data_IF_823992040256
#
_entry.id   IF_823992040256
#
_cell.length_a   1.000
_cell.length_b   1.000
_cell.length_c   1.000
_cell.angle_alpha   90.00
_cell.angle_beta   90.00
_cell.angle_gamma   90.00
#
_symmetry.space_group_name_H-M   'P 1'
#
loop_
_entity.id
_entity.type
_entity.pdbx_description
1 polymer ?
#
# COMPACT_ATOMS: atom_id res chain seq x y z
N UNK A 1 -43.15 -35.38 -18.92
CA UNK A 1 -43.16 -33.91 -19.17
C UNK A 1 -43.06 -33.46 -17.73
N UNK A 2 -42.55 -32.29 -17.73
CA UNK A 2 -42.92 -31.69 -16.14
C UNK A 2 -43.47 -30.85 -16.34
N UNK A 3 -44.70 -30.37 -15.76
CA UNK A 3 -45.51 -29.57 -15.11
C UNK A 3 -45.00 -28.26 -14.34
N UNK A 4 -45.74 -27.03 -14.50
CA UNK A 4 -45.08 -25.96 -13.72
C UNK A 4 -46.22 -26.11 -12.25
N UNK A 5 -47.12 -27.06 -12.32
CA UNK A 5 -47.07 -27.64 -10.75
C UNK A 5 -45.85 -28.55 -10.28
N UNK A 6 -45.16 -29.26 -10.40
CA UNK A 6 -44.11 -30.08 -10.60
C UNK A 6 -42.94 -29.14 -9.95
N UNK A 7 -42.56 -28.04 -10.69
CA UNK A 7 -41.35 -27.10 -10.64
C UNK A 7 -42.02 -26.59 -8.83
N UNK A 8 -43.23 -26.12 -8.47
CA UNK A 8 -43.66 -25.89 -7.17
C UNK A 8 -43.45 -26.73 -5.69
N UNK A 9 -43.84 -27.83 -6.67
CA UNK A 9 -44.57 -29.03 -5.60
C UNK A 9 -45.83 -29.13 -5.10
N UNK A 10 -46.87 -28.49 -6.12
CA UNK A 10 -47.51 -28.24 -6.08
C UNK A 10 -48.79 -29.18 -7.07
N UNK A 11 -50.47 -29.00 -6.54
CA UNK A 11 -51.15 -29.75 -7.86
C UNK A 11 -52.40 -28.76 -7.73
N UNK A 12 -53.69 -28.98 -8.93
CA UNK A 12 -54.52 -28.16 -8.84
C UNK A 12 -55.41 -27.75 -7.78
N UNK A 13 -55.37 -28.63 -6.48
CA UNK A 13 -55.99 -28.72 -5.69
C UNK A 13 -55.82 -27.65 -4.68
N UNK A 14 -54.40 -27.35 -5.16
CA UNK A 14 -53.33 -26.62 -4.02
C UNK A 14 -53.89 -25.30 -3.92
N UNK A 15 -54.43 -24.63 -2.65
CA UNK A 15 -54.87 -23.29 -2.23
C UNK A 15 -53.45 -22.50 -2.53
N UNK A 16 -54.41 -21.18 -3.94
CA UNK A 16 -53.17 -19.81 -3.79
C UNK A 16 -52.14 -19.29 -2.92
N UNK A 17 -52.70 -19.39 -1.64
CA UNK A 17 -52.55 -19.53 -0.42
C UNK A 17 -50.95 -20.12 -0.31
N UNK A 18 -50.96 -21.19 -0.06
CA UNK A 18 -50.38 -22.61 -0.17
C UNK A 18 -48.98 -22.84 -1.27
N UNK A 19 -49.33 -22.53 -2.89
CA UNK A 19 -48.62 -22.07 -3.91
C UNK A 19 -47.81 -21.03 -3.17
N UNK A 20 -48.27 -19.25 -3.11
CA UNK A 20 -47.58 -18.79 -2.45
C UNK A 20 -46.51 -18.92 -1.92
N UNK A 21 -46.82 -20.09 -0.85
CA UNK A 21 -45.81 -19.93 0.83
C UNK A 21 -44.85 -20.96 0.02
N UNK A 22 -44.90 -22.06 -0.58
CA UNK A 22 -43.72 -22.62 -1.32
C UNK A 22 -42.94 -22.00 -2.24
N UNK A 23 -43.71 -21.18 -3.09
CA UNK A 23 -42.69 -19.93 -3.79
C UNK A 23 -41.79 -19.63 -3.03
N UNK A 24 -42.23 -18.92 -1.64
CA UNK A 24 -40.89 -17.78 -0.72
C UNK A 24 -40.32 -18.65 -0.07
N UNK A 25 -40.59 -19.83 0.12
CA UNK A 25 -39.86 -21.43 0.53
C UNK A 25 -38.77 -21.74 -0.51
N UNK A 26 -39.10 -21.92 -1.75
CA UNK A 26 -38.00 -22.46 -3.22
C UNK A 26 -37.31 -20.44 -2.93
N UNK A 27 -37.85 -19.66 -3.73
CA UNK A 27 -37.15 -18.35 -3.41
C UNK A 27 -36.34 -18.00 -2.91
N UNK A 28 -36.61 -18.18 -1.41
CA UNK A 28 -35.24 -17.95 -0.57
C UNK A 28 -34.27 -18.71 -0.42
N UNK A 29 -34.28 -20.31 -0.80
CA UNK A 29 -33.35 -21.41 -0.90
C UNK A 29 -32.46 -21.41 -2.34
N UNK A 30 -33.22 -20.55 -3.07
CA UNK A 30 -32.82 -21.01 -4.45
C UNK A 30 -32.36 -19.35 -5.25
N UNK A 31 -32.77 -18.51 -4.25
CA UNK A 31 -32.06 -16.92 -4.93
C UNK A 31 -30.45 -17.02 -4.93
N UNK A 32 -30.01 -16.45 -6.42
CA UNK A 32 -28.62 -16.22 -6.63
C UNK A 32 -27.67 -15.68 -5.40
N UNK A 33 -27.71 -14.84 -4.66
CA UNK A 33 -27.17 -14.19 -3.88
C UNK A 33 -26.54 -15.37 -2.76
N UNK A 34 -27.73 -16.44 -2.41
CA UNK A 34 -27.43 -17.07 -1.67
C UNK A 34 -26.83 -18.59 -2.10
N UNK A 35 -26.11 -18.59 -3.08
CA UNK A 35 -25.77 -19.64 -3.82
C UNK A 35 -26.51 -20.49 -4.99
N UNK A 36 -27.70 -20.00 -5.35
CA UNK A 36 -28.78 -20.33 -6.22
C UNK A 36 -28.35 -20.08 -7.52
N UNK A 37 -29.24 -20.43 -8.51
CA UNK A 37 -28.67 -20.41 -10.06
C UNK A 37 -30.21 -19.12 -10.31
N UNK A 38 -29.46 -18.81 -10.98
CA UNK A 38 -30.76 -17.24 -11.83
C UNK A 38 -31.34 -17.90 -12.74
N UNK A 39 -30.95 -18.93 -13.31
CA UNK A 39 -31.97 -19.80 -14.41
C UNK A 39 -32.89 -20.31 -13.83
N UNK A 40 -32.45 -21.34 -12.15
CA UNK A 40 -33.65 -21.53 -11.74
C UNK A 40 -34.71 -21.05 -10.92
N UNK A 41 -34.06 -19.78 -10.38
CA UNK A 41 -35.36 -18.35 -9.92
C UNK A 41 -35.87 -18.05 -11.02
N UNK A 42 -35.20 -18.38 -12.36
CA UNK A 42 -36.25 -17.21 -13.14
C UNK A 42 -37.66 -18.32 -13.46
N UNK A 43 -36.75 -20.07 -13.47
CA UNK A 43 -37.74 -21.16 -13.80
C UNK A 43 -39.19 -21.10 -12.48
N UNK A 44 -38.36 -20.70 -11.33
CA UNK A 44 -39.28 -20.79 -10.34
C UNK A 44 -40.58 -19.08 -10.15
N UNK A 45 -40.41 -18.52 -11.09
CA UNK A 45 -41.37 -17.33 -11.18
C UNK A 45 -42.15 -17.42 -12.18
N UNK A 46 -41.47 -17.72 -13.16
CA UNK A 46 -42.40 -18.46 -14.63
C UNK A 46 -43.40 -19.75 -13.82
N UNK A 47 -43.23 -20.48 -13.40
CA UNK A 47 -44.08 -21.64 -12.79
C UNK A 47 -45.28 -20.47 -11.58
N UNK A 48 -44.56 -19.81 -10.15
CA UNK A 48 -45.51 -19.24 -10.38
C UNK A 48 -47.24 -18.15 -10.49
N UNK A 49 -45.95 -17.34 -11.54
CA UNK A 49 -46.61 -17.02 -12.14
C UNK A 49 -48.13 -17.81 -13.18
N UNK A 50 -47.67 -18.85 -14.03
CA UNK A 50 -48.45 -19.87 -14.80
C UNK A 50 -49.86 -20.35 -13.79
N UNK A 51 -49.01 -21.05 -12.72
CA UNK A 51 -50.10 -21.48 -11.81
C UNK A 51 -50.90 -20.41 -10.86
N UNK A 52 -50.71 -19.29 -10.77
CA UNK A 52 -51.42 -17.91 -11.07
C UNK A 52 -52.57 -17.80 -11.95
N UNK A 53 -52.15 -18.09 -13.18
CA UNK A 53 -52.87 -17.96 -14.54
C UNK A 53 -54.09 -18.92 -14.31
N UNK A 54 -53.95 -20.27 -13.46
CA UNK A 54 -54.44 -21.36 -14.41
C UNK A 54 -54.05 -22.50 -15.45
N UNK A 55 -52.70 -22.29 -15.31
CA UNK A 55 -51.55 -22.51 -16.29
C UNK A 55 -50.78 -23.71 -15.94
N UNK A 56 -51.30 -24.02 -14.88
CA UNK A 56 -50.13 -24.90 -14.08
C UNK A 56 -50.15 -26.53 -14.37
N UNK A 57 -50.82 -27.19 -15.49
CA UNK A 57 -50.77 -28.23 -15.80
C UNK A 57 -50.01 -27.73 -17.04
N UNK A 58 -49.93 -26.70 -17.59
CA UNK A 58 -48.97 -26.88 -18.50
C UNK A 58 -47.41 -27.06 -18.63
N UNK A 59 -46.76 -27.32 -20.10
CA UNK A 59 -45.41 -28.52 -19.58
C UNK A 59 -44.34 -27.26 -19.32
N UNK A 60 -43.66 -27.12 -18.51
CA UNK A 60 -43.36 -26.15 -18.01
C UNK A 60 -41.35 -25.97 -19.24
N UNK A 61 -40.79 -27.61 -19.65
CA UNK A 61 -39.84 -27.75 -20.05
C UNK A 61 -40.13 -27.67 -21.24
N UNK A 62 -40.19 -27.18 -22.63
CA UNK A 62 -40.71 -28.04 -23.55
C UNK A 62 -39.04 -29.10 -24.24
N UNK A 63 -39.14 -30.14 -24.61
CA UNK A 63 -38.15 -30.73 -24.70
C UNK A 63 -37.57 -30.37 -26.43
N UNK A 64 -36.58 -29.29 -26.32
CA UNK A 64 -36.85 -29.23 -28.38
C UNK A 64 -35.68 -30.44 -28.15
N UNK A 65 -36.62 -31.42 -28.87
CA UNK A 65 -35.57 -32.79 -29.73
C UNK A 65 -35.21 -31.92 -30.98
N UNK A 66 -34.29 -31.35 -31.02
CA UNK A 66 -33.69 -30.87 -31.90
C UNK A 66 -33.17 -32.12 -33.24
N UNK A 67 -34.14 -32.37 -34.20
CA UNK A 67 -34.08 -33.03 -35.18
C UNK A 67 -32.35 -33.60 -35.84
N UNK A 68 -31.71 -32.63 -35.58
CA UNK A 68 -30.57 -32.45 -36.26
C UNK A 68 -29.12 -32.88 -35.25
N UNK A 69 -29.37 -32.91 -34.04
CA UNK A 69 -28.29 -33.29 -33.18
C UNK A 69 -27.59 -35.31 -33.23
N UNK A 70 -26.22 -35.11 -33.91
CA UNK A 70 -25.94 -36.28 -33.59
C UNK A 70 -25.53 -36.43 -32.29
N UNK A 71 -26.54 -37.23 -31.74
CA UNK A 71 -26.55 -37.65 -30.33
C UNK A 71 -25.37 -38.06 -29.91
N UNK A 72 -24.04 -38.47 -30.54
CA UNK A 72 -22.60 -38.59 -30.24
C UNK A 72 -22.20 -37.39 -29.76
N UNK A 73 -22.06 -36.09 -30.65
CA UNK A 73 -21.20 -35.30 -30.22
C UNK A 73 -21.74 -34.54 -29.19
N UNK A 74 -22.84 -34.53 -29.02
CA UNK A 74 -23.82 -34.10 -27.69
C UNK A 74 -23.56 -34.68 -26.45
N UNK A 75 -23.01 -35.74 -26.38
CA UNK A 75 -22.51 -36.90 -25.35
C UNK A 75 -20.91 -36.53 -24.95
N UNK A 76 -20.29 -36.30 -26.49
CA UNK A 76 -18.82 -35.88 -26.07
C UNK A 76 -18.68 -34.80 -25.10
N UNK A 77 -19.73 -33.80 -25.04
CA UNK A 77 -19.67 -32.75 -24.93
C UNK A 77 -20.10 -32.83 -23.68
N UNK A 78 -21.18 -33.24 -23.25
CA UNK A 78 -21.42 -33.47 -21.98
C UNK A 78 -20.43 -34.03 -20.83
N UNK A 79 -20.02 -35.37 -21.49
CA UNK A 79 -18.75 -35.93 -20.49
C UNK A 79 -17.37 -34.50 -20.50
N UNK A 80 -17.04 -34.08 -21.11
CA UNK A 80 -15.94 -33.10 -20.76
C UNK A 80 -16.48 -31.83 -20.27
N UNK A 81 -17.64 -31.43 -20.56
CA UNK A 81 -18.13 -30.10 -19.12
C UNK A 81 -18.58 -31.10 -18.22
N UNK A 82 -18.41 -32.74 -17.81
CA UNK A 82 -18.55 -33.10 -16.81
C UNK A 82 -17.33 -32.91 -15.84
N UNK A 83 -16.27 -33.24 -16.53
CA UNK A 83 -14.77 -33.30 -16.44
C UNK A 83 -14.29 -31.92 -15.85
N UNK A 84 -14.82 -30.34 -16.92
CA UNK A 84 -14.53 -29.39 -16.55
C UNK A 84 -15.39 -28.98 -15.20
N UNK A 85 -16.38 -29.50 -15.05
CA UNK A 85 -16.93 -28.89 -13.64
C UNK A 85 -16.28 -29.92 -12.37
N UNK A 86 -15.83 -31.02 -12.55
CA UNK A 86 -15.27 -31.64 -11.56
C UNK A 86 -14.41 -30.91 -11.59
N UNK A 87 -12.95 -30.69 -12.43
CA UNK A 87 -12.01 -30.12 -12.19
C UNK A 87 -11.64 -28.68 -11.93
N UNK A 88 -12.77 -27.56 -12.15
CA UNK A 88 -12.97 -26.43 -11.15
C UNK A 88 -13.81 -26.77 -9.72
N UNK A 89 -14.34 -27.53 -9.52
CA UNK A 89 -14.72 -28.14 -7.89
C UNK A 89 -13.42 -28.10 -7.05
N UNK A 90 -12.58 -29.54 -7.85
CA UNK A 90 -11.44 -29.13 -7.03
C UNK A 90 -10.22 -28.46 -7.14
N UNK A 91 -10.12 -27.32 -8.12
CA UNK A 91 -9.74 -26.25 -7.83
C UNK A 91 -10.39 -25.03 -7.20
N UNK A 92 -11.36 -24.97 -7.03
CA UNK A 92 -12.14 -23.84 -5.92
C UNK A 92 -12.22 -24.27 -4.87
N UNK A 93 -12.31 -25.75 -4.24
CA UNK A 93 -11.80 -26.35 -2.87
C UNK A 93 -10.26 -26.15 -2.61
N UNK A 94 -9.18 -26.49 -3.49
CA UNK A 94 -7.90 -25.30 -3.08
C UNK A 94 -7.55 -24.05 -2.81
N UNK A 95 -8.16 -23.53 -3.27
CA UNK A 95 -8.32 -21.83 -3.44
C UNK A 95 -8.89 -21.50 -1.97
N UNK A 96 -10.13 -22.14 -1.48
CA UNK A 96 -10.49 -22.16 -0.50
C UNK A 96 -9.65 -22.49 0.57
N UNK A 97 -8.85 -23.62 0.26
CA UNK A 97 -8.20 -23.94 1.35
C UNK A 97 -6.78 -22.94 1.62
N UNK A 98 -6.05 -22.12 0.59
CA UNK A 98 -5.23 -21.41 0.75
C UNK A 98 -5.91 -20.18 1.24
N UNK A 99 -7.00 -19.44 0.92
CA UNK A 99 -7.60 -18.27 1.52
C UNK A 99 -7.67 -18.75 3.58
N UNK A 100 -7.91 -19.27 3.40
CA UNK A 100 -8.31 -20.09 5.02
C UNK A 100 -6.90 -20.24 5.79
N UNK A 101 -5.92 -20.40 5.52
CA UNK A 101 -4.11 -20.60 5.73
C UNK A 101 -3.96 -19.04 5.55
N UNK A 102 -4.23 -18.43 4.78
CA UNK A 102 -3.63 -17.20 4.45
C UNK A 102 -4.29 -16.45 5.54
N UNK A 103 -5.83 -16.59 5.63
CA UNK A 103 -6.61 -15.60 6.65
C UNK A 103 -5.84 -16.21 7.98
N UNK A 104 -5.52 -17.15 8.67
CA UNK A 104 -5.56 -18.00 9.71
C UNK A 104 -3.71 -17.19 10.26
N UNK A 105 -2.56 -17.07 8.73
CA UNK A 105 -1.49 -16.35 9.47
C UNK A 105 -1.71 -15.14 9.16
N UNK A 106 -2.86 -14.39 8.82
CA UNK A 106 -2.89 -12.47 8.67
C UNK A 106 -3.30 -12.59 9.86
N UNK A 107 -4.07 -13.36 10.52
CA UNK A 107 -4.36 -13.05 12.05
C UNK A 107 -3.38 -13.25 13.22
N UNK A 108 -2.23 -14.20 12.75
CA UNK A 108 -1.27 -14.71 13.80
C UNK A 108 -0.13 -13.66 13.87
N UNK A 109 -0.11 -12.84 12.57
CA UNK A 109 0.76 -11.44 12.58
C UNK A 109 0.02 -10.38 13.22
N UNK A 110 -0.91 -9.82 12.96
CA UNK A 110 -1.96 -9.16 13.90
C UNK A 110 -1.49 -9.15 15.24
N UNK A 111 -1.55 -10.57 15.31
CA UNK A 111 -1.28 -10.72 17.23
C UNK A 111 -0.16 -10.76 17.26
N UNK A 112 0.96 -10.46 16.52
CA UNK A 112 2.57 -10.29 16.87
C UNK A 112 2.68 -9.43 16.89
N UNK A 113 2.14 -8.41 16.07
CA UNK A 113 2.42 -7.02 16.11
C UNK A 113 1.36 -6.41 17.09
N UNK A 114 0.33 -6.69 17.83
CA UNK A 114 -0.26 -6.35 18.81
C UNK A 114 0.41 -6.49 19.93
N UNK A 115 1.36 -8.01 20.18
CA UNK A 115 2.10 -8.29 21.22
C UNK A 115 3.38 -6.69 21.42
N UNK A 116 3.87 -7.27 20.19
CA UNK A 116 5.20 -5.67 20.02
C UNK A 116 4.65 -4.44 20.46
N UNK A 117 3.65 -4.11 19.43
CA UNK A 117 3.17 -2.44 19.99
C UNK A 117 2.97 -2.66 21.74
N UNK A 118 2.12 -3.16 21.98
CA UNK A 118 1.49 -3.05 23.78
C UNK A 118 3.66 -3.13 24.66
N UNK A 119 4.25 -4.31 24.07
CA UNK A 119 5.63 -4.12 24.61
C UNK A 119 6.20 -2.47 24.64
N UNK A 120 6.01 -2.06 23.14
CA UNK A 120 6.65 -0.74 23.05
C UNK A 120 6.51 0.17 23.70
N UNK A 121 4.87 0.54 24.28
CA UNK A 121 4.19 1.30 24.84
C UNK A 121 4.70 1.04 26.38
N UNK A 122 4.86 0.00 26.54
CA UNK A 122 5.20 -0.45 28.24
C UNK A 122 6.16 0.33 28.24
N UNK A 123 7.30 0.36 27.36
CA UNK A 123 8.56 0.90 27.52
C UNK A 123 8.95 2.43 27.54
N UNK A 124 7.79 3.18 26.71
CA UNK A 124 7.56 4.15 26.47
C UNK A 124 7.04 5.02 27.84
N UNK A 125 6.14 4.09 28.08
CA UNK A 125 5.42 4.27 29.70
C UNK A 125 7.15 4.54 30.52
N UNK A 126 7.48 3.69 30.77
CA UNK A 126 8.90 3.48 31.59
C UNK A 126 10.01 4.59 31.42
N UNK A 127 10.28 4.91 30.31
CA UNK A 127 11.26 5.96 30.19
C UNK A 127 10.49 7.74 30.33
N UNK A 128 9.06 7.53 30.21
CA UNK A 128 8.14 8.70 30.72
C UNK A 128 8.81 8.77 32.20
N UNK A 129 8.66 8.10 32.84
CA UNK A 129 8.49 7.65 34.44
C UNK A 129 10.09 8.05 34.23
N UNK A 130 11.01 7.45 33.87
CA UNK A 130 12.61 8.12 33.91
C UNK A 130 13.10 8.89 33.74
N UNK A 131 12.51 9.48 32.21
CA UNK A 131 12.39 11.31 32.28
C UNK A 131 12.04 12.18 33.28
N UNK A 132 10.93 11.62 34.11
CA UNK A 132 10.35 12.83 34.88
C UNK A 132 10.89 12.81 36.37
N UNK A 133 11.36 11.01 36.88
CA UNK A 133 12.47 11.12 38.25
C UNK A 133 13.70 12.15 37.58
N UNK A 134 14.50 11.40 36.35
CA UNK A 134 15.74 12.50 35.65
C UNK A 134 15.49 14.56 36.28
N UNK A 135 14.27 14.37 35.53
CA UNK A 135 13.90 15.98 35.46
C UNK A 135 13.75 16.74 36.66
N UNK A 136 13.49 15.57 37.82
CA UNK A 136 12.79 16.05 39.37
C UNK A 136 14.30 16.07 39.77
N UNK A 137 14.87 15.10 39.73
CA UNK A 137 16.66 15.38 40.28
C UNK A 137 17.83 16.91 39.95
N UNK A 138 16.85 17.18 38.48
CA UNK A 138 17.51 17.87 37.99
C UNK A 138 17.28 19.52 38.43
N UNK A 139 15.74 19.54 38.71
CA UNK A 139 15.51 20.59 39.46
C UNK A 139 16.57 20.57 40.55
N UNK A 140 15.69 19.52 41.54
CA UNK A 140 16.42 19.88 42.82
C UNK A 140 17.99 20.42 42.91
N UNK A 141 19.01 19.61 42.27
CA UNK A 141 20.35 20.03 41.82
C UNK A 141 20.46 21.63 41.47
N UNK A 142 19.80 21.93 40.35
CA UNK A 142 19.51 23.27 40.08
C UNK A 142 19.02 24.48 41.46
N UNK A 143 18.32 24.26 42.36
CA UNK A 143 17.48 24.94 43.35
C UNK A 143 18.82 25.31 44.76
N UNK A 144 19.30 23.43 44.56
CA UNK A 144 20.72 23.56 45.57
C UNK A 144 21.47 24.46 45.19
N UNK A 145 21.88 24.50 43.61
CA UNK A 145 22.88 25.48 43.88
C UNK A 145 22.47 26.75 43.42
N UNK A 146 21.29 27.34 43.27
CA UNK A 146 20.67 28.71 43.64
C UNK A 146 20.71 29.11 45.06
N UNK A 147 20.56 28.12 46.21
CA UNK A 147 20.55 28.32 47.28
C UNK A 147 22.16 28.85 48.03
N UNK A 148 22.91 27.68 47.00
CA UNK A 148 24.30 28.04 48.00
C UNK A 148 24.79 29.65 47.14
N UNK A 149 24.33 29.58 45.67
CA UNK A 149 24.48 30.99 45.17
C UNK A 149 23.93 32.31 45.76
N UNK A 150 22.95 32.55 46.24
CA UNK A 150 22.71 32.92 47.29
C UNK A 150 22.90 33.65 48.74
N UNK A 151 23.37 31.98 49.20
CA UNK A 151 24.39 32.80 50.84
C UNK A 151 25.49 32.70 50.85
N UNK A 152 26.02 32.69 49.28
CA UNK A 152 27.51 33.19 49.06
C UNK A 152 27.40 34.86 48.44
N UNK A 153 26.24 35.17 48.33
CA UNK A 153 25.77 37.18 48.02
C UNK A 153 25.79 37.50 49.44
N UNK A 154 25.25 36.83 50.39
CA UNK A 154 24.83 38.04 52.07
C UNK A 154 25.88 38.08 52.62
N UNK A 155 27.16 37.90 52.38
CA UNK A 155 28.93 38.12 53.30
C UNK A 155 29.77 38.76 52.60
N UNK A 156 28.95 40.44 52.94
CA UNK A 156 30.23 40.92 52.15
C UNK A 156 29.83 42.63 53.09
N UNK A 157 30.03 43.23 54.33
CA UNK A 157 29.71 44.22 54.72
C UNK A 157 31.06 45.41 54.53
N UNK A 158 29.76 46.39 53.49
CA UNK A 158 29.86 48.05 54.07
C UNK A 158 31.64 48.29 54.70
N UNK A 159 32.28 49.10 53.80
CA UNK A 159 33.50 50.11 54.41
C UNK A 159 33.56 51.43 54.38
N UNK A 160 33.71 51.88 55.30
CA UNK A 160 34.01 53.43 54.94
C UNK A 160 35.17 53.82 55.59
N UNK A 161 35.92 55.20 54.63
CA UNK A 161 37.16 56.33 54.87
C UNK A 161 38.27 55.59 54.58
N UNK A 162 39.03 56.45 53.63
CA UNK A 162 40.05 57.82 54.10
C UNK A 162 41.30 56.81 53.87
N UNK A 163 42.86 57.75 53.21
CA UNK A 163 43.26 57.13 52.37
C UNK A 163 45.08 57.67 52.88
N UNK A 164 45.93 57.17 51.80
CA UNK A 164 47.40 57.34 51.04
C UNK A 164 48.40 56.39 51.89
N UNK A 165 49.68 56.28 51.35
CA UNK A 165 50.36 55.81 50.02
C UNK A 165 51.32 55.03 50.27
N UNK A 166 51.51 53.88 49.34
CA UNK A 166 52.87 53.50 48.71
C UNK A 166 53.34 52.14 49.19
N UNK A 167 54.37 51.24 48.71
CA UNK A 167 53.51 49.99 47.51
C UNK A 167 54.80 48.56 48.44
N UNK A 168 54.39 47.52 47.52
CA UNK A 168 55.08 46.55 47.60
C UNK A 168 54.21 45.23 48.62
N UNK A 169 54.22 44.21 48.37
CA UNK A 169 54.52 42.64 48.75
C UNK A 169 53.19 43.14 49.05
N UNK A 170 52.37 42.03 48.93
CA UNK A 170 51.73 40.81 49.07
C UNK A 170 50.41 39.96 48.53
N UNK A 171 50.52 39.18 48.17
CA UNK A 171 49.49 38.35 46.89
C UNK A 171 49.50 37.38 48.11
N UNK A 172 47.87 37.95 48.12
CA UNK A 172 46.68 37.11 49.24
C UNK A 172 46.62 36.05 48.86
N UNK A 173 47.11 35.06 50.11
CA UNK A 173 47.21 33.65 49.61
C UNK A 173 45.52 33.38 49.24
N UNK A 174 44.32 34.10 49.49
CA UNK A 174 42.93 33.70 48.31
C UNK A 174 43.48 33.81 46.70
N UNK A 175 44.07 34.38 46.31
CA UNK A 175 44.45 34.29 45.28
C UNK A 175 44.98 33.04 44.46
N UNK A 176 45.92 32.62 45.24
CA UNK A 176 46.57 31.00 45.03
C UNK A 176 45.35 30.02 44.99
N UNK A 177 44.36 30.16 46.20
CA UNK A 177 43.12 29.01 46.06
C UNK A 177 42.41 29.45 44.81
N UNK A 178 42.20 30.74 43.97
CA UNK A 178 41.21 31.05 43.55
C UNK A 178 42.02 30.16 41.90
N UNK A 179 42.94 29.99 41.87
CA UNK A 179 43.74 29.35 40.98
C UNK A 179 43.38 27.90 40.95
N UNK A 180 43.74 27.45 41.77
CA UNK A 180 43.44 26.10 42.13
C UNK A 180 41.70 25.29 41.92
N UNK A 181 40.82 26.36 42.11
CA UNK A 181 39.55 26.04 41.76
C UNK A 181 39.11 26.26 40.39
N UNK A 182 40.14 26.71 39.16
CA UNK A 182 39.80 26.40 38.21
C UNK A 182 40.24 24.95 36.94
N UNK A 183 40.91 24.33 38.32
CA UNK A 183 41.87 22.82 37.79
C UNK A 183 41.41 21.72 38.22
N UNK A 184 39.47 21.71 38.02
CA UNK A 184 38.46 20.07 37.90
C UNK A 184 37.76 20.51 37.35
N UNK A 185 38.09 20.53 35.92
CA UNK A 185 37.63 20.01 35.03
C UNK A 185 36.72 18.84 34.83
N UNK A 186 35.90 18.35 34.88
CA UNK A 186 34.89 17.41 35.16
C UNK A 186 35.66 15.90 34.49
N UNK A 187 36.93 15.55 35.15
CA UNK A 187 37.39 14.21 34.49
C UNK A 187 36.46 13.17 34.46
N UNK A 188 35.44 12.87 34.50
CA UNK A 188 34.25 12.09 34.52
C UNK A 188 33.52 12.21 33.11
N UNK A 189 33.05 14.14 32.84
CA UNK A 189 32.45 14.48 31.88
C UNK A 189 33.75 14.12 30.67
N UNK A 190 34.50 14.47 31.33
CA UNK A 190 35.95 14.42 29.93
C UNK A 190 36.39 12.78 29.65
N UNK A 191 36.38 12.10 30.33
CA UNK A 191 36.24 10.28 30.68
C UNK A 191 34.91 10.16 29.53
N UNK A 192 33.58 10.42 29.65
CA UNK A 192 32.53 10.19 29.03
C UNK A 192 32.25 10.49 27.92
N UNK A 193 33.42 12.04 27.27
CA UNK A 193 33.97 12.32 25.92
C UNK A 193 34.38 11.75 25.31
N UNK A 194 35.61 11.50 25.42
CA UNK A 194 36.49 10.69 25.31
C UNK A 194 35.98 8.69 24.76
N UNK A 195 35.06 8.48 26.28
CA UNK A 195 34.58 7.16 25.52
C UNK A 195 33.84 6.68 24.58
N UNK A 196 32.94 8.23 24.33
CA UNK A 196 31.78 8.16 23.34
C UNK A 196 32.41 7.41 22.09
N UNK A 197 33.63 8.10 21.21
CA UNK A 197 34.29 7.58 20.17
C UNK A 197 34.42 6.15 19.98
N UNK A 198 34.96 5.68 21.05
CA UNK A 198 35.63 3.84 21.30
C UNK A 198 34.15 3.04 21.33
N UNK A 199 33.45 3.72 21.97
CA UNK A 199 31.88 2.87 22.14
C UNK A 199 31.37 2.77 20.87
N UNK A 200 31.06 3.89 19.91
CA UNK A 200 30.45 4.03 18.70
C UNK A 200 31.69 2.86 17.97
N UNK A 201 33.24 2.99 17.95
CA UNK A 201 33.70 2.28 16.93
C UNK A 201 33.61 0.81 17.07
N UNK A 202 33.16 0.39 18.76
CA UNK A 202 32.78 -0.86 19.09
C UNK A 202 31.76 -1.35 18.77
N UNK A 203 30.39 -0.39 18.60
CA UNK A 203 29.48 -0.78 18.28
C UNK A 203 29.42 -1.22 16.68
N UNK A 204 30.02 -0.01 16.05
CA UNK A 204 30.61 -0.04 14.63
C UNK A 204 30.96 -1.48 14.07
N UNK A 205 31.98 -1.80 14.98
CA UNK A 205 32.80 -3.42 14.79
C UNK A 205 32.24 -4.81 15.15
N UNK A 206 30.78 -4.55 15.59
CA UNK A 206 29.93 -5.62 16.32
C UNK A 206 28.84 -5.59 15.26
N UNK A 207 28.50 -4.87 14.39
CA UNK A 207 27.95 -4.45 13.57
C UNK A 207 27.69 -4.92 12.62
N UNK A 208 28.69 -5.57 12.15
CA UNK A 208 29.47 -6.14 10.67
C UNK A 208 29.84 -4.94 9.95
N UNK A 209 30.03 -5.11 8.25
CA UNK A 209 30.86 -4.44 7.59
C UNK A 209 29.99 -3.32 6.66
N UNK A 210 28.81 -3.68 6.51
CA UNK A 210 27.89 -2.82 5.80
C UNK A 210 27.77 -1.54 6.19
N UNK A 211 27.57 -1.03 7.39
CA UNK A 211 27.31 0.29 8.28
C UNK A 211 28.73 1.33 7.65
N UNK A 212 29.67 0.96 7.24
CA UNK A 212 31.37 1.36 7.45
C UNK A 212 31.46 1.55 6.28
N UNK A 213 31.01 1.46 5.19
CA UNK A 213 30.89 1.26 3.87
C UNK A 213 29.75 2.28 3.37
N UNK A 214 28.58 2.13 4.23
CA UNK A 214 27.42 3.26 3.73
C UNK A 214 28.26 4.58 4.45
N UNK A 215 28.99 4.97 5.20
CA UNK A 215 29.62 6.37 6.27
C UNK A 215 30.88 6.73 5.00
N UNK A 216 31.53 5.72 4.42
CA UNK A 216 32.33 5.83 3.36
C UNK A 216 32.19 6.58 1.88
N UNK A 217 30.52 6.40 1.60
CA UNK A 217 30.06 6.55 0.17
C UNK A 217 29.28 8.14 0.44
N UNK A 218 29.42 8.35 1.61
CA UNK A 218 28.88 9.98 2.26
C UNK A 218 29.77 11.04 1.83
N UNK A 219 31.05 10.96 1.85
CA UNK A 219 32.58 11.58 1.39
C UNK A 219 33.06 11.12 0.07
N UNK A 220 32.67 10.73 -0.91
CA UNK A 220 32.83 10.40 -2.49
C UNK A 220 32.64 11.08 -3.25
N UNK A 221 33.31 12.00 -3.20
CA UNK A 221 33.36 13.33 -4.20
C UNK A 221 33.28 12.91 -5.92
N UNK A 222 32.22 13.42 -6.59
CA UNK A 222 31.88 12.41 -7.59
C UNK A 222 33.03 12.69 -9.31
N UNK A 223 33.49 11.30 -9.15
CA UNK A 223 34.47 10.91 -10.28
C UNK A 223 33.83 11.28 -11.53
N UNK A 224 34.53 12.21 -12.40
CA UNK A 224 34.20 12.62 -13.90
C UNK A 224 34.49 10.82 -14.13
N UNK A 225 33.18 10.94 -15.73
CA UNK A 225 32.98 9.72 -16.48
C UNK A 225 34.20 9.44 -17.22
N UNK A 226 35.42 8.51 -17.31
CA UNK A 226 36.18 8.26 -18.41
C UNK A 226 35.51 7.96 -20.09
N UNK A 227 35.94 8.88 -20.68
CA UNK A 227 35.89 9.12 -21.85
C UNK A 227 36.81 7.54 -22.79
N UNK A 228 36.22 5.95 -22.61
CA UNK A 228 36.31 5.10 -23.42
C UNK A 228 37.28 5.13 -24.92
N UNK A 229 38.34 5.21 -24.96
CA UNK A 229 39.41 5.31 -25.63
C UNK A 229 39.70 3.85 -26.58
N UNK A 230 39.17 3.05 -27.37
CA UNK A 230 39.52 1.43 -27.52
C UNK A 230 40.37 1.54 -28.84
N UNK A 231 41.68 1.37 -28.34
CA UNK A 231 42.77 0.63 -28.82
C UNK A 231 42.70 -0.42 -29.01
N UNK A 232 42.70 -0.50 -30.64
CA UNK A 232 42.27 -1.96 -31.27
C UNK A 232 43.92 -2.61 -31.81
N UNK A 233 43.92 -3.42 -31.03
CA UNK A 233 45.30 -4.31 -31.15
C UNK A 233 45.17 -5.36 -32.24
N UNK A 234 45.50 -5.51 -33.05
CA UNK A 234 45.20 -6.62 -34.28
C UNK A 234 45.66 -7.90 -33.98
N UNK A 235 44.46 -8.78 -33.99
CA UNK A 235 45.16 -10.52 -33.79
C UNK A 235 45.52 -11.12 -34.85
N UNK A 236 46.35 -11.88 -34.18
CA UNK A 236 47.45 -13.10 -35.39
C UNK A 236 46.38 -13.79 -36.43
N UNK A 237 46.77 -14.10 -37.61
CA UNK A 237 45.71 -14.32 -38.71
C UNK A 237 46.03 -16.46 -38.93
N UNK A 238 46.11 -16.79 -37.35
CA UNK A 238 45.95 -18.32 -37.62
C UNK A 238 44.93 -18.63 -36.70
N UNK A 239 43.71 -18.11 -36.10
CA UNK A 239 42.31 -19.01 -35.35
C UNK A 239 41.61 -19.12 -36.37
N UNK A 240 41.44 -18.56 -37.74
CA UNK A 240 40.42 -18.72 -38.25
C UNK A 240 39.54 -19.53 -39.32
N UNK A 241 40.19 -21.13 -38.91
CA UNK A 241 40.07 -22.24 -39.69
C UNK A 241 39.70 -23.34 -38.68
N UNK A 242 38.80 -23.04 -37.28
CA UNK A 242 38.70 -24.03 -36.20
C UNK A 242 37.53 -24.35 -35.36
N UNK A 243 36.79 -23.29 -35.66
CA UNK A 243 35.34 -23.34 -34.99
C UNK A 243 34.36 -23.05 -36.02
N UNK A 244 34.24 -23.72 -36.97
CA UNK A 244 32.78 -23.82 -37.85
C UNK A 244 32.26 -25.53 -37.49
N UNK A 245 32.04 -25.45 -36.42
CA UNK A 245 30.59 -26.77 -36.07
C UNK A 245 30.25 -26.72 -34.12
N UNK A 246 29.78 -25.53 -33.91
CA UNK A 246 28.58 -26.06 -32.77
C UNK A 246 27.54 -24.95 -32.96
N UNK A 247 26.37 -25.40 -32.42
CA UNK A 247 25.61 -24.37 -32.48
C UNK A 247 26.01 -22.92 -31.02
N UNK A 248 25.75 -22.15 -31.29
CA UNK A 248 26.02 -20.98 -30.89
C UNK A 248 25.08 -21.21 -29.28
N UNK A 249 25.26 -20.87 -28.53
CA UNK A 249 24.55 -20.68 -27.41
C UNK A 249 24.86 -19.32 -26.97
N UNK A 250 23.86 -18.62 -27.74
CA UNK A 250 23.84 -16.91 -27.96
C UNK A 250 23.46 -16.79 -26.31
N UNK A 251 24.91 -16.45 -25.37
CA UNK A 251 25.04 -15.33 -24.27
C UNK A 251 24.38 -14.10 -24.62
N UNK A 252 22.58 -14.17 -25.10
CA UNK A 252 22.34 -12.35 -24.61
C UNK A 252 22.94 -11.64 -23.64
N UNK A 253 23.89 -10.87 -24.17
CA UNK A 253 24.52 -9.90 -23.55
C UNK A 253 23.42 -9.07 -22.86
N UNK A 254 23.28 -8.91 -22.49
CA UNK A 254 21.37 -8.59 -22.00
C UNK A 254 21.80 -6.76 -21.60
N UNK A 255 21.89 -5.78 -22.76
CA UNK A 255 21.83 -4.34 -22.55
C UNK A 255 20.93 -4.81 -21.21
N UNK A 256 21.41 -2.95 -20.21
CA UNK A 256 20.49 -3.11 -18.99
C UNK A 256 19.19 -2.56 -20.10
N UNK A 257 18.03 -3.44 -19.54
CA UNK A 257 16.50 -3.11 -20.49
C UNK A 257 16.61 -1.66 -20.16
N UNK A 258 16.20 -1.01 -21.08
CA UNK A 258 16.08 0.75 -21.74
C UNK A 258 14.91 0.74 -20.17
N UNK A 259 15.46 2.07 -19.74
CA UNK A 259 14.33 2.06 -18.59
C UNK A 259 12.63 1.90 -18.88
N UNK A 260 11.79 0.81 -18.04
CA UNK A 260 10.54 0.75 -18.67
C UNK A 260 10.16 2.42 -18.34
N UNK A 261 9.37 2.62 -19.10
CA UNK A 261 9.17 4.08 -19.59
C UNK A 261 7.61 4.28 -18.47
N UNK A 262 7.64 5.14 -17.39
CA UNK A 262 6.80 5.40 -16.68
C UNK A 262 5.57 5.92 -16.88
N UNK A 263 4.60 5.41 -17.08
CA UNK A 263 3.13 6.06 -17.86
C UNK A 263 2.88 7.56 -17.29
N UNK A 264 2.41 8.63 -18.04
CA UNK A 264 2.41 9.70 -17.33
C UNK A 264 1.19 10.32 -18.05
N UNK A 265 0.31 11.20 -17.05
CA UNK A 265 -1.14 11.84 -17.11
C UNK A 265 -0.60 13.25 -18.14
N UNK A 266 -0.93 13.86 -18.61
CA UNK A 266 -1.35 14.94 -18.98
C UNK A 266 -2.30 16.19 -17.89
N UNK A 267 -1.53 17.12 -17.76
CA UNK A 267 -1.93 18.22 -16.63
C UNK A 267 -3.41 19.09 -17.17
N UNK A 268 -4.15 18.86 -16.84
CA UNK A 268 -5.65 19.33 -17.17
C UNK A 268 -5.85 20.76 -16.06
N UNK A 269 -6.65 21.97 -16.35
CA UNK A 269 -7.19 23.07 -15.51
C UNK A 269 -8.35 22.25 -15.23
N UNK A 270 -9.56 21.80 -15.64
CA UNK A 270 -10.77 21.85 -15.89
C UNK A 270 -10.71 20.79 -14.34
N UNK A 271 -11.49 20.98 -13.53
CA UNK A 271 -11.72 20.33 -12.17
C UNK A 271 -13.20 19.77 -12.11
N UNK A 272 -13.24 18.44 -11.98
CA UNK A 272 -14.18 17.40 -11.63
C UNK A 272 -15.07 17.02 -13.11
N UNK A 273 -14.20 17.15 -13.94
CA UNK A 273 -14.95 16.80 -15.52
C UNK A 273 -14.03 15.53 -15.72
N UNK A 274 -14.92 13.99 -15.94
CA UNK A 274 -14.05 13.40 -16.47
C UNK A 274 -13.50 13.44 -18.15
N UNK A 275 -12.49 12.89 -18.51
CA UNK A 275 -11.67 13.30 -19.38
C UNK A 275 -11.45 12.29 -19.96
N UNK A 276 -11.20 11.39 -21.41
CA UNK A 276 -10.53 10.77 -22.31
C UNK A 276 -8.92 11.53 -22.46
N UNK A 277 -8.42 10.86 -22.21
CA UNK A 277 -6.59 11.48 -22.68
C UNK A 277 -5.55 10.28 -22.74
N UNK A 278 -4.54 10.36 -23.51
CA UNK A 278 -3.70 9.55 -23.90
C UNK A 278 -2.22 10.05 -23.09
N UNK A 279 -1.21 8.85 -22.52
CA UNK A 279 -0.71 8.67 -22.15
C UNK A 279 0.62 9.39 -22.75
N UNK A 280 1.47 10.08 -22.25
CA UNK A 280 2.50 10.89 -23.15
C UNK A 280 3.31 9.63 -24.02
N UNK A 281 3.71 8.57 -23.33
CA UNK A 281 4.80 7.62 -23.32
C UNK A 281 4.42 6.78 -24.38
N UNK A 282 3.23 6.16 -24.22
CA UNK A 282 3.02 5.14 -24.79
C UNK A 282 1.70 5.31 -26.17
N UNK A 283 1.15 6.40 -26.28
CA UNK A 283 -0.18 6.94 -26.59
C UNK A 283 -1.64 5.87 -26.13
N UNK A 284 -1.27 5.39 -25.16
CA UNK A 284 -2.44 4.21 -24.05
C UNK A 284 -3.57 5.24 -23.83
N UNK A 285 -5.28 4.51 -24.08
CA UNK A 285 -6.10 5.72 -23.41
C UNK A 285 -6.11 5.46 -22.00
N UNK A 286 -6.42 6.56 -21.90
CA UNK A 286 -6.75 6.86 -20.13
C UNK A 286 -7.87 7.73 -20.05
N UNK A 287 -9.07 7.56 -18.76
CA UNK A 287 -9.62 8.71 -18.58
C UNK A 287 -9.11 9.03 -17.06
N UNK A 288 -9.53 10.19 -16.75
CA UNK A 288 -8.91 10.68 -15.74
C UNK A 288 -10.05 12.02 -15.23
N UNK A 289 -9.93 12.50 -13.78
CA UNK A 289 -10.75 13.18 -13.03
C UNK A 289 -9.55 14.29 -11.76
N UNK A 290 -9.88 15.63 -11.99
CA UNK A 290 -9.32 16.17 -11.08
C UNK A 290 -10.27 16.54 -9.94
N UNK A 291 -9.24 16.71 -8.69
CA UNK A 291 -9.52 17.50 -7.70
C UNK A 291 -9.60 19.37 -7.50
N UNK A 292 -9.88 19.37 -6.91
CA UNK A 292 -9.95 20.96 -6.89
C UNK A 292 -8.64 21.21 -5.59
N UNK A 293 -8.39 20.25 -5.29
CA UNK A 293 -6.91 20.38 -4.76
C UNK A 293 -5.45 20.02 -5.76
N UNK A 294 -5.97 19.41 -6.53
CA UNK A 294 -4.81 18.97 -8.30
C UNK A 294 -4.86 17.35 -8.14
N UNK A 295 -4.96 16.90 -7.04
CA UNK A 295 -5.05 15.60 -7.22
C UNK A 295 -5.56 14.91 -8.36
N UNK A 296 -5.43 13.43 -8.94
CA UNK A 296 -6.10 13.06 -9.91
C UNK A 296 -6.36 11.19 -9.64
N UNK A 297 -8.02 11.19 -10.13
CA UNK A 297 -8.49 9.44 -10.34
C UNK A 297 -7.57 9.26 -11.86
N UNK A 298 -7.36 8.19 -11.68
CA UNK A 298 -6.94 8.26 -13.26
C UNK A 298 -7.10 6.52 -13.45
N UNK A 299 -7.63 6.08 -14.54
CA UNK A 299 -7.90 4.96 -14.95
C UNK A 299 -7.77 4.11 -16.23
N UNK A 300 -6.37 3.66 -16.88
CA UNK A 300 -5.79 3.22 -18.33
C UNK A 300 -6.63 1.60 -18.62
N UNK A 301 -6.63 1.21 -19.79
CA UNK A 301 -7.00 -0.28 -20.14
C UNK A 301 -6.37 -1.16 -19.16
N UNK A 302 -5.24 -1.55 -18.76
CA UNK A 302 -4.98 -2.38 -18.10
C UNK A 302 -4.55 -2.37 -16.52
N UNK A 303 -4.91 -1.30 -15.75
CA UNK A 303 -5.01 -0.49 -14.87
C UNK A 303 -6.34 -0.02 -14.24
N UNK A 304 -6.41 -0.52 -12.57
CA UNK A 304 -7.46 -0.21 -12.05
C UNK A 304 -7.13 1.22 -11.80
N UNK A 305 -8.28 1.68 -11.32
CA UNK A 305 -8.16 2.86 -10.16
C UNK A 305 -7.15 3.57 -9.64
N UNK A 306 -6.60 4.26 -9.99
CA UNK A 306 -5.12 5.00 -9.50
C UNK A 306 -5.39 6.30 -9.29
N UNK A 307 -4.71 6.71 -7.95
CA UNK A 307 -5.34 7.92 -7.38
C UNK A 307 -4.07 8.30 -7.15
N UNK A 308 -3.31 9.64 -8.37
CA UNK A 308 -2.09 10.31 -8.00
C UNK A 308 -2.79 11.51 -7.11
N UNK A 309 -1.59 11.62 -6.19
CA UNK A 309 -1.92 12.61 -5.38
C UNK A 309 -0.99 13.59 -5.79
N UNK A 310 -1.40 14.68 -5.65
CA UNK A 310 -0.61 16.07 -6.00
C UNK A 310 0.73 15.61 -4.60
N UNK A 311 1.65 16.16 -5.04
CA UNK A 311 3.01 15.84 -3.60
C UNK A 311 2.94 17.27 -2.79
N UNK A 312 2.53 18.50 -3.90
CA UNK A 312 2.87 19.34 -2.91
C UNK A 312 1.66 19.89 -1.40
N UNK A 313 0.67 18.54 -1.69
CA UNK A 313 -0.46 18.09 -0.60
C UNK A 313 0.72 17.75 0.58
N UNK A 314 -0.08 18.37 2.02
CA UNK A 314 0.83 18.08 3.24
C UNK A 314 -0.23 16.63 3.53
N UNK A 315 0.10 15.79 3.49
CA UNK A 315 -0.89 14.18 3.69
C UNK A 315 -1.00 14.41 5.10
N UNK A 316 -2.11 14.03 5.71
CA UNK A 316 -2.07 12.99 6.86
C UNK A 316 -2.41 12.17 6.80
N UNK A 317 -3.08 11.25 7.88
CA UNK A 317 -2.65 9.72 7.60
C UNK A 317 -3.22 8.89 6.18
N UNK A 318 -3.07 8.72 5.56
CA UNK A 318 -3.29 8.04 4.21
C UNK A 318 -4.67 6.82 4.87
N UNK A 319 -5.42 6.86 3.79
CA UNK A 319 -6.31 5.74 3.99
C UNK A 319 -5.68 4.77 3.74
N UNK A 320 -6.72 3.65 4.34
CA UNK A 320 -6.09 1.94 4.51
C UNK A 320 -6.27 1.28 2.86
N UNK A 321 -7.21 1.83 2.37
CA UNK A 321 -7.41 1.39 0.91
C UNK A 321 -6.62 2.03 -0.38
N UNK A 322 -5.42 2.89 0.16
CA UNK A 322 -4.68 3.31 -0.81
C UNK A 322 -3.21 2.35 -0.69
N UNK A 323 -2.47 1.60 -1.68
CA UNK A 323 -1.53 1.28 -2.02
C UNK A 323 -0.60 1.77 -2.80
N UNK A 324 0.35 2.28 -2.18
CA UNK A 324 1.50 3.25 -2.68
C UNK A 324 2.02 2.10 -3.84
N UNK A 325 1.95 2.27 -4.93
CA UNK A 325 2.46 1.85 -6.61
C UNK A 325 3.80 3.18 -6.84
N UNK A 326 4.14 3.93 -6.85
CA UNK A 326 5.22 4.35 -7.48
C UNK A 326 5.28 6.00 -7.35
N UNK A 327 6.31 6.71 -7.40
CA UNK A 327 6.51 8.04 -7.77
C UNK A 327 6.65 8.92 -9.02
N UNK A 328 6.40 9.62 -8.84
CA UNK A 328 6.33 10.57 -10.36
C UNK A 328 6.42 11.85 -9.94
N UNK A 329 7.00 12.68 -10.61
CA UNK A 329 7.87 14.66 -10.61
C UNK A 329 6.73 15.35 -9.82
N UNK A 330 5.41 14.92 -9.72
CA UNK A 330 4.33 16.14 -9.27
C UNK A 330 3.25 15.22 -8.14
N UNK A 331 3.73 13.76 -8.39
CA UNK A 331 2.56 13.05 -7.71
C UNK A 331 2.70 11.70 -7.18
N UNK A 332 2.27 11.35 -6.16
CA UNK A 332 2.39 10.01 -5.41
C UNK A 332 1.34 8.90 -5.71
N UNK A 333 1.60 8.48 -6.86
CA UNK A 333 0.31 7.54 -7.24
C UNK A 333 0.29 6.45 -6.29
N UNK A 334 -1.38 5.53 -6.19
CA UNK A 334 -1.51 4.65 -5.37
C UNK A 334 -2.98 3.92 -6.10
N UNK A 335 -2.65 2.46 -6.02
CA UNK A 335 -3.63 1.74 -6.25
C UNK A 335 -4.95 1.89 -5.52
N UNK A 336 -6.11 1.38 -6.06
CA UNK A 336 -7.27 1.41 -5.40
C UNK A 336 -8.14 0.31 -5.77
N UNK A 337 -7.06 -0.88 -4.93
CA UNK A 337 -7.89 -2.11 -5.00
C UNK A 337 -9.04 -2.66 -4.88
N UNK A 338 -9.37 -1.94 -3.46
CA UNK A 338 -10.75 -2.16 -2.78
C UNK A 338 -11.81 -1.10 -2.38
N UNK A 339 -12.85 -0.66 -2.00
CA UNK A 339 -13.64 0.35 -1.51
C UNK A 339 -13.85 1.24 -2.21
N UNK A 340 -14.23 2.45 -2.00
CA UNK A 340 -14.98 3.54 -2.76
C UNK A 340 -14.36 3.99 -3.45
N UNK A 341 -14.22 4.68 -5.22
CA UNK A 341 -13.54 4.60 -6.12
C UNK A 341 -12.50 3.15 -6.68
N UNK A 342 -12.65 2.06 -6.07
CA UNK A 342 -12.08 1.23 -6.88
C UNK A 342 -12.38 0.23 -8.30
N UNK A 343 -14.25 0.63 -8.24
CA UNK A 343 -14.89 0.25 -9.28
C UNK A 343 -15.66 1.09 -9.69
N UNK A 344 -15.96 0.53 -11.16
CA UNK A 344 -16.58 1.62 -12.39
C UNK A 344 -18.04 1.92 -11.65
N UNK A 345 -18.87 1.14 -11.20
CA UNK A 345 -20.37 0.99 -10.13
C UNK A 345 -20.30 2.37 -9.26
N UNK A 346 -19.26 2.44 -8.64
CA UNK A 346 -18.65 2.83 -7.30
C UNK A 346 -19.02 4.66 -8.00
N UNK A 347 -18.52 5.01 -9.32
CA UNK A 347 -18.22 5.88 -9.79
C UNK A 347 -19.51 6.25 -10.43
N UNK A 348 -20.04 5.35 -11.56
CA UNK A 348 -21.47 5.11 -11.79
C UNK A 348 -22.55 5.85 -10.95
N UNK A 349 -23.02 5.40 -10.41
CA UNK A 349 -23.78 5.63 -9.19
C UNK A 349 -23.60 6.80 -8.33
N UNK A 350 -22.87 7.49 -8.14
CA UNK A 350 -22.05 8.54 -7.24
C UNK A 350 -22.02 9.52 -7.73
N UNK A 351 -22.75 10.95 -7.53
CA UNK A 351 -22.10 12.32 -7.91
C UNK A 351 -20.79 12.70 -7.78
N UNK A 352 -20.37 12.20 -6.55
CA UNK A 352 -19.08 12.61 -6.36
C UNK A 352 -18.83 11.42 -4.85
N UNK A 353 -17.31 11.15 -5.72
CA UNK A 353 -16.67 10.48 -4.20
C UNK A 353 -15.71 11.38 -3.09
N UNK A 354 -15.49 10.81 -2.31
CA UNK A 354 -14.28 11.28 -1.25
C UNK A 354 -13.76 9.94 -0.98
N UNK A 355 -12.71 10.66 -1.57
CA UNK A 355 -10.95 9.72 -1.68
C UNK A 355 -9.83 10.75 -0.83
N UNK A 356 -9.42 9.92 0.27
CA UNK A 356 -8.07 10.79 0.70
C UNK A 356 -8.42 11.71 1.67
N UNK A 357 -9.39 12.40 2.03
CA UNK A 357 -10.12 13.58 2.28
C UNK A 357 -10.03 14.75 1.34
N UNK A 358 -10.43 14.26 -0.26
CA UNK A 358 -10.79 15.29 -1.63
C UNK A 358 -11.63 14.60 -2.08
N UNK A 359 -12.54 15.58 -2.21
CA UNK A 359 -13.80 15.08 -3.16
C UNK A 359 -13.18 15.51 -4.72
N UNK A 360 -13.92 14.09 -5.38
CA UNK A 360 -14.10 14.09 -6.76
C UNK A 360 -15.25 14.18 -7.28
N UNK A 361 -15.75 15.27 -8.15
CA UNK A 361 -16.87 15.15 -8.75
C UNK A 361 -17.08 14.33 -9.77
N UNK A 362 -18.13 13.59 -10.03
CA UNK A 362 -18.58 12.44 -11.37
C UNK A 362 -19.13 12.64 -12.38
N UNK A 363 -18.55 14.06 -12.84
CA UNK A 363 -19.58 14.79 -13.88
C UNK A 363 -18.91 13.94 -15.41
N UNK A 364 -20.14 13.64 -16.45
CA UNK A 364 -19.50 13.00 -17.48
C UNK A 364 -18.92 11.96 -17.45
N UNK A 365 -18.87 10.69 -15.90
CA UNK A 365 -18.13 9.46 -16.09
C UNK A 365 -18.74 8.36 -16.81
N UNK A 366 -19.99 8.39 -17.36
CA UNK A 366 -20.38 6.89 -18.04
C UNK A 366 -20.24 7.30 -19.46
N UNK A 367 -20.29 8.13 -19.75
CA UNK A 367 -19.98 8.41 -21.27
C UNK A 367 -18.55 8.34 -21.83
N UNK A 368 -17.44 8.79 -20.65
CA UNK A 368 -15.99 8.72 -21.21
C UNK A 368 -15.60 7.80 -21.07
N UNK A 369 -16.47 6.81 -19.59
CA UNK A 369 -16.12 5.30 -19.62
C UNK A 369 -16.20 3.91 -20.62
N UNK A 370 -17.62 4.39 -21.14
CA UNK A 370 -18.30 3.42 -22.30
C UNK A 370 -16.71 3.48 -23.76
N UNK A 371 -16.30 4.94 -23.74
CA UNK A 371 -15.61 5.31 -25.12
C UNK A 371 -14.29 5.09 -24.70
N UNK A 372 -13.61 4.95 -22.99
CA UNK A 372 -12.45 4.19 -23.13
C UNK A 372 -12.52 2.67 -23.14
N UNK A 373 -13.72 2.18 -22.76
CA UNK A 373 -13.93 0.94 -23.14
C UNK A 373 -13.84 0.03 -24.50
N UNK A 374 -14.63 1.03 -25.36
CA UNK A 374 -14.73 0.63 -27.08
C UNK A 374 -13.05 1.24 -27.46
N UNK A 375 -11.95 1.87 -27.07
CA UNK A 375 -10.79 2.14 -27.13
C UNK A 375 -9.99 1.33 -26.85
N UNK A 376 -10.26 0.67 -25.45
CA UNK A 376 -9.14 -0.26 -25.35
C UNK A 376 -9.70 -1.93 -26.11
N UNK A 377 -10.79 -2.31 -26.18
CA UNK A 377 -10.68 -3.10 -27.27
C UNK A 377 -10.19 -3.36 -28.64
N UNK A 378 -9.60 -2.35 -28.90
CA UNK A 378 -9.01 -2.08 -30.29
C UNK A 378 -7.50 -2.18 -30.04
N UNK A 379 -6.89 -2.59 -28.68
CA UNK A 379 -5.54 -3.18 -28.26
C UNK A 379 -5.59 -3.99 -27.57
#
# INVERSE_FOLDING_TARGET
MTSFHDILGTDSNTPSADVKRRYKLLSSRLHPDKGGSKAIMQLLVQAYEKIGQGKGHEEAVRTIHSRNATSEADKQKLQQLERDCQALRRINEDLDRQFKLEQQKSKLLAEESERYMSASEDELKWLRRENKRLNSQLEEARRKLSDTNRTVTTVSPRTKTAPSPSPLSEISPKVINQIKALGRVNLRRFGLMLMMPVVIAGLLFTLGKEPLLAMMTLFEEPQPKPEVKVTIVNNNPADDLQLQAQPAVTLISAAPAKPVLVPRIQLERAVGVWQLRYFEENNRPYIAVRSEKGSYIVRGCDAKFQYYRNSNLRSGRMAANLIFDRKERHFLVYNIPYGNGSFAGNWAESKSLLINGEYFPNEGFSAVYQELEMLCMRY
#
